data_IF_454684701791
#
_entry.id   IF_454684701791
#
_cell.length_a   1.000
_cell.length_b   1.000
_cell.length_c   1.000
_cell.angle_alpha   90.00
_cell.angle_beta   90.00
_cell.angle_gamma   90.00
#
_symmetry.space_group_name_H-M   'P 1'
#
loop_
_entity.id
_entity.type
_entity.pdbx_description
1 polymer ?
#
# COMPACT_ATOMS: atom_id res chain seq x y z
N UNK A 1 -9.61 -5.47 -0.85
CA UNK A 1 -7.82 -6.34 -1.03
C UNK A 1 -7.31 -6.29 0.40
N UNK A 2 -6.34 -7.08 0.55
CA UNK A 2 -5.32 -7.18 1.52
C UNK A 2 -3.99 -6.48 1.33
N UNK A 3 -3.36 -5.27 1.90
CA UNK A 3 -2.16 -4.33 2.45
C UNK A 3 -1.65 -4.22 3.33
N UNK A 4 0.03 -4.10 3.37
CA UNK A 4 0.58 -3.96 4.29
C UNK A 4 0.78 -2.35 4.62
N UNK A 5 0.22 -1.73 5.41
CA UNK A 5 0.09 -0.05 5.41
C UNK A 5 0.69 0.37 7.24
N UNK A 6 1.52 1.00 6.31
CA UNK A 6 2.51 2.16 7.50
C UNK A 6 1.31 3.29 7.96
N UNK A 7 1.07 3.00 9.32
CA UNK A 7 0.44 4.23 9.62
C UNK A 7 1.22 5.52 10.51
N UNK A 8 2.30 5.00 10.86
CA UNK A 8 3.31 5.72 11.61
C UNK A 8 4.56 5.40 11.72
N UNK A 9 6.08 6.16 11.47
CA UNK A 9 7.02 6.41 11.45
C UNK A 9 7.39 5.07 12.87
N UNK A 10 8.60 4.39 12.51
CA UNK A 10 8.89 3.52 13.29
C UNK A 10 8.22 2.02 14.51
N UNK A 11 7.16 2.22 13.23
CA UNK A 11 5.82 0.86 14.20
C UNK A 11 5.90 -0.41 13.15
N UNK A 12 5.72 -1.33 12.98
CA UNK A 12 5.06 -2.57 12.21
C UNK A 12 4.09 -2.03 11.61
N UNK A 13 4.12 -2.75 10.53
CA UNK A 13 3.16 -2.71 9.15
C UNK A 13 1.84 -2.99 9.67
N UNK A 14 0.49 -2.76 9.30
CA UNK A 14 -0.74 -3.07 9.61
C UNK A 14 -0.91 -3.44 8.49
N UNK A 15 -1.21 -5.14 8.48
CA UNK A 15 -2.16 -5.56 7.30
C UNK A 15 -4.07 -5.64 7.61
N UNK A 16 -3.60 -4.33 6.75
CA UNK A 16 -5.32 -4.19 6.38
C UNK A 16 -6.00 -4.52 5.23
N UNK A 17 -7.65 -4.55 5.08
CA UNK A 17 -8.09 -4.82 3.69
C UNK A 17 -8.45 -3.08 3.44
N UNK A 18 -7.95 -3.03 2.31
CA UNK A 18 -7.77 -1.76 1.28
C UNK A 18 -9.04 -1.82 0.34
N UNK A 19 -9.22 -0.61 0.39
CA UNK A 19 -10.00 0.00 -1.52
C UNK A 19 -9.16 0.30 -2.05
N UNK A 20 -9.12 0.13 -3.28
CA UNK A 20 -9.14 0.75 -4.82
C UNK A 20 -9.78 1.31 -5.67
N UNK A 21 -9.62 2.44 -5.84
CA UNK A 21 -10.20 3.00 -6.94
C UNK A 21 -9.99 2.15 -8.48
N UNK A 22 -11.17 2.22 -9.05
CA UNK A 22 -11.18 1.78 -10.77
C UNK A 22 -10.25 2.56 -11.35
N UNK A 23 -9.53 1.52 -12.05
CA UNK A 23 -8.58 2.10 -13.21
C UNK A 23 -9.22 3.53 -13.87
N UNK A 24 -8.54 4.42 -14.25
CA UNK A 24 -9.17 5.76 -15.21
C UNK A 24 -8.50 5.63 -16.02
N UNK A 25 -8.61 6.61 -17.42
CA UNK A 25 -8.30 6.73 -18.87
C UNK A 25 -6.94 6.81 -18.48
N UNK A 26 -6.00 5.93 -19.49
CA UNK A 26 -4.55 5.86 -19.20
C UNK A 26 -3.68 5.15 -18.24
N UNK A 27 -4.70 4.51 -17.40
CA UNK A 27 -4.25 3.52 -16.20
C UNK A 27 -4.46 1.97 -16.03
N UNK A 28 -3.84 1.51 -15.63
CA UNK A 28 -4.12 -0.09 -15.44
C UNK A 28 -4.45 -0.69 -14.18
N UNK A 29 -5.27 -1.22 -13.82
CA UNK A 29 -5.17 -1.74 -12.51
C UNK A 29 -4.34 -3.52 -12.41
N UNK A 30 -3.49 -3.63 -11.44
CA UNK A 30 -2.28 -5.01 -11.69
C UNK A 30 -2.66 -5.73 -10.29
N UNK A 31 -2.81 -6.54 -10.77
CA UNK A 31 -2.69 -7.90 -9.72
C UNK A 31 -1.29 -8.15 -9.17
N UNK A 32 -1.28 -7.80 -7.99
CA UNK A 32 0.73 -8.67 -7.49
C UNK A 32 0.52 -9.60 -7.24
N UNK A 33 1.58 -10.37 -7.83
CA UNK A 33 1.51 -11.78 -7.36
C UNK A 33 2.39 -12.23 -6.34
N UNK A 34 3.58 -11.22 -6.53
CA UNK A 34 4.84 -11.18 -5.30
C UNK A 34 5.37 -10.13 -5.84
N UNK A 35 5.76 -9.16 -4.38
CA UNK A 35 6.66 -8.51 -4.27
C UNK A 35 8.03 -8.17 -3.36
N UNK A 36 8.95 -7.95 -3.42
CA UNK A 36 10.45 -7.82 -2.32
C UNK A 36 10.06 -7.06 -1.67
N UNK A 37 10.96 -6.84 -0.34
CA UNK A 37 10.95 -5.77 0.11
C UNK A 37 12.25 -5.43 0.23
N UNK A 38 12.88 -4.21 -0.33
CA UNK A 38 14.18 -3.74 0.08
C UNK A 38 14.43 -2.99 1.33
N UNK A 39 16.09 -2.49 1.74
CA UNK A 39 16.33 -1.90 2.17
C UNK A 39 15.67 -0.46 2.53
N UNK A 40 15.49 -0.20 0.97
CA UNK A 40 15.13 1.26 1.10
C UNK A 40 13.60 1.21 1.35
N UNK A 41 12.49 0.44 1.58
CA UNK A 41 11.36 0.34 2.56
C UNK A 41 11.33 0.19 3.92
N UNK A 42 12.62 -0.23 4.25
CA UNK A 42 13.04 -0.04 5.50
C UNK A 42 13.24 1.32 6.54
N UNK A 43 14.19 1.71 5.07
CA UNK A 43 14.13 3.38 5.22
C UNK A 43 12.83 4.05 5.09
N UNK A 44 11.91 4.07 5.00
CA UNK A 44 10.74 4.82 4.57
C UNK A 44 9.88 4.59 6.18
N UNK A 45 9.98 2.85 6.23
CA UNK A 45 9.56 3.02 7.51
C UNK A 45 9.80 3.44 8.97
N UNK A 46 11.17 3.79 9.05
CA UNK A 46 11.75 4.73 10.04
C UNK A 46 11.65 5.91 9.98
N UNK A 47 11.39 6.39 8.81
CA UNK A 47 10.85 7.80 8.59
C UNK A 47 12.39 8.86 8.01
N UNK A 48 13.37 7.76 7.90
CA UNK A 48 14.72 8.04 7.52
C UNK A 48 14.83 8.19 6.21
N UNK A 49 13.84 7.89 5.17
CA UNK A 49 14.13 8.49 3.56
C UNK A 49 13.72 10.11 3.55
N UNK A 50 14.66 10.76 2.86
CA UNK A 50 14.41 11.71 2.68
C UNK A 50 13.42 12.15 1.56
N UNK A 51 12.81 11.06 0.64
CA UNK A 51 11.83 11.58 -0.24
C UNK A 51 10.46 10.74 -0.42
N UNK A 52 10.73 10.16 2.00
CA UNK A 52 9.78 9.59 1.65
C UNK A 52 8.03 10.43 2.31
N UNK A 53 7.11 9.32 2.17
CA UNK A 53 5.79 9.98 2.60
C UNK A 53 5.54 10.68 4.10
N UNK A 54 5.28 11.81 4.03
CA UNK A 54 5.23 12.32 5.62
C UNK A 54 4.06 12.17 6.48
N UNK A 55 4.12 11.50 6.74
CA UNK A 55 2.89 10.47 7.67
C UNK A 55 2.20 11.50 8.73
N UNK A 56 2.67 13.03 8.57
CA UNK A 56 1.26 13.76 8.61
C UNK A 56 0.39 14.02 8.12
N UNK A 57 0.59 13.53 6.47
CA UNK A 57 -0.67 14.21 5.52
C UNK A 57 -0.84 12.67 4.67
N UNK A 58 0.03 11.50 5.09
CA UNK A 58 -0.66 10.11 4.01
C UNK A 58 0.14 9.09 4.66
N UNK A 59 -0.46 7.69 4.30
CA UNK A 59 -0.46 6.77 4.90
C UNK A 59 0.04 6.34 3.89
N UNK A 60 1.24 5.28 4.13
CA UNK A 60 1.90 4.52 3.05
C UNK A 60 1.38 2.94 2.79
N UNK A 61 0.80 2.54 1.73
CA UNK A 61 0.78 1.71 1.06
C UNK A 61 2.15 0.44 0.79
N UNK A 62 2.38 -0.46 1.32
CA UNK A 62 4.07 -1.18 0.83
C UNK A 62 2.88 -2.44 0.82
N UNK A 63 2.82 -2.96 -0.94
CA UNK A 63 1.97 -3.82 -1.34
C UNK A 63 2.56 -5.05 -0.62
N UNK A 64 1.68 -6.34 -0.21
CA UNK A 64 2.23 -7.40 -0.28
C UNK A 64 0.99 -7.98 -0.67
N UNK A 65 1.00 -9.36 -1.55
CA UNK A 65 0.51 -10.33 -2.60
C UNK A 65 0.14 -12.04 -1.83
N UNK A 66 -0.88 -11.80 -1.28
CA UNK A 66 -1.51 -13.44 -1.20
C UNK A 66 -2.92 -13.51 -1.01
N UNK A 67 -3.54 -14.12 -1.54
CA UNK A 67 -4.59 -14.53 -2.17
C UNK A 67 -5.99 -13.11 -1.68
N UNK A 68 -6.96 -13.42 -2.87
CA UNK A 68 -8.26 -14.30 -2.64
C UNK A 68 -8.64 -13.88 -4.16
N UNK A 69 -9.73 -14.92 -4.64
CA UNK A 69 -10.10 -14.54 -5.84
C UNK A 69 -11.36 -14.00 -5.85
N UNK A 70 -12.15 -13.12 -6.83
CA UNK A 70 -13.56 -12.97 -6.89
C UNK A 70 -13.23 -11.38 -7.78
N UNK A 71 -13.87 -11.55 -8.65
CA UNK A 71 -14.14 -10.03 -9.69
C UNK A 71 -15.06 -8.80 -8.18
N UNK A 72 -14.33 -7.70 -8.33
CA UNK A 72 -15.68 -7.29 -8.37
C UNK A 72 -15.50 -5.65 -8.17
N UNK A 73 -15.57 -4.71 -8.56
CA UNK A 73 -16.17 -3.04 -8.62
C UNK A 73 -16.71 -2.75 -6.91
N UNK A 74 -15.53 -1.59 -6.79
CA UNK A 74 -16.48 -1.06 -5.47
C UNK A 74 -15.86 0.52 -5.08
N UNK A 75 -16.19 1.59 -5.10
CA UNK A 75 -15.24 3.04 -4.56
C UNK A 75 -16.05 2.83 -3.69
N UNK A 76 -15.12 3.93 -2.76
CA UNK A 76 -15.20 4.28 -1.16
C UNK A 76 -14.33 5.32 -1.44
N UNK A 77 -15.02 7.01 -0.98
CA UNK A 77 -14.65 8.14 -0.74
C UNK A 77 -15.37 7.88 0.71
N UNK A 78 -14.72 8.41 1.22
CA UNK A 78 -13.93 9.09 3.08
C UNK A 78 -13.58 8.23 3.99
#
# INVERSE_FOLDING_TARGET
MKAAVLNDYARPLDLEDVEIEPPRAGEVQVRIGATGVCHSDYDVIKGEWKYGPKMSTCRTVLTWASDVAGPMVGLLSH
#
